data_IF_855477632308
#
_entry.id   IF_855477632308
#
_cell.length_a   1.000
_cell.length_b   1.000
_cell.length_c   1.000
_cell.angle_alpha   90.00
_cell.angle_beta   90.00
_cell.angle_gamma   90.00
#
_symmetry.space_group_name_H-M   'P 1'
#
loop_
_entity.id
_entity.type
_entity.pdbx_description
1 polymer ?
#
# COMPACT_ATOMS: atom_id res chain seq x y z
N UNK A 1 -6.89 -14.67 58.41
CA UNK A 1 -7.59 -14.22 57.86
C UNK A 1 -7.20 -13.72 56.44
N UNK A 2 -7.13 -14.90 55.04
CA UNK A 2 -6.73 -14.21 53.98
C UNK A 2 -7.62 -14.22 53.06
N UNK A 3 -8.23 -12.70 52.81
CA UNK A 3 -9.16 -11.69 52.35
C UNK A 3 -8.69 -12.46 50.64
N UNK A 4 -9.87 -13.40 50.63
CA UNK A 4 -10.15 -13.53 49.05
C UNK A 4 -10.02 -12.70 48.31
N UNK A 5 -9.26 -12.11 47.51
CA UNK A 5 -9.76 -11.28 46.35
C UNK A 5 -9.86 -11.62 45.12
N UNK A 6 -11.28 -12.00 44.95
CA UNK A 6 -12.14 -12.63 44.18
C UNK A 6 -12.09 -10.84 43.32
N UNK A 7 -11.25 -10.89 42.47
CA UNK A 7 -11.74 -10.06 41.04
C UNK A 7 -12.71 -10.60 40.27
N UNK A 8 -14.23 -9.85 40.61
CA UNK A 8 -15.17 -9.94 39.60
C UNK A 8 -14.76 -10.27 37.91
N UNK A 9 -14.50 -11.73 37.63
CA UNK A 9 -14.76 -12.01 36.36
C UNK A 9 -15.63 -11.20 35.44
N UNK A 10 -15.12 -10.08 34.48
CA UNK A 10 -15.46 -9.35 33.53
C UNK A 10 -15.96 -10.57 32.65
N UNK A 11 -17.39 -9.64 32.19
CA UNK A 11 -18.30 -10.26 31.57
C UNK A 11 -17.50 -11.03 30.49
N UNK A 12 -16.88 -10.42 29.37
CA UNK A 12 -15.99 -10.62 28.28
C UNK A 12 -15.22 -11.51 28.63
N UNK A 13 -14.46 -11.72 29.70
CA UNK A 13 -13.86 -12.41 30.16
C UNK A 13 -14.76 -14.11 30.56
N UNK A 14 -15.43 -14.12 30.66
CA UNK A 14 -16.29 -14.93 31.36
C UNK A 14 -16.90 -16.30 29.68
N UNK A 15 -17.28 -15.09 28.80
CA UNK A 15 -17.43 -15.38 27.49
C UNK A 15 -16.44 -16.28 26.55
N UNK A 16 -15.16 -15.57 26.68
CA UNK A 16 -14.07 -16.17 26.03
C UNK A 16 -13.98 -17.71 26.88
N UNK A 17 -14.09 -18.15 28.48
CA UNK A 17 -13.78 -19.04 28.56
C UNK A 17 -15.00 -19.80 28.34
N UNK A 18 -16.16 -19.81 28.28
CA UNK A 18 -17.11 -20.57 27.62
C UNK A 18 -16.84 -20.99 26.35
N UNK A 19 -15.96 -20.01 25.39
CA UNK A 19 -16.04 -20.37 24.25
C UNK A 19 -14.77 -21.06 24.14
N UNK A 20 -13.55 -21.13 25.41
CA UNK A 20 -12.44 -21.70 24.94
C UNK A 20 -12.99 -23.62 25.53
N UNK A 21 -14.11 -23.94 26.46
CA UNK A 21 -14.61 -24.66 26.55
C UNK A 21 -14.80 -25.13 25.69
N UNK A 22 -16.12 -25.04 25.02
CA UNK A 22 -16.86 -24.95 23.62
C UNK A 22 -15.87 -25.74 22.86
N UNK A 23 -13.89 -25.12 22.41
CA UNK A 23 -13.55 -25.81 21.56
C UNK A 23 -12.86 -26.66 22.30
N UNK A 24 -12.44 -26.77 23.56
CA UNK A 24 -11.81 -28.17 23.75
C UNK A 24 -12.57 -29.20 23.90
N UNK A 25 -14.20 -29.14 23.79
CA UNK A 25 -14.91 -30.36 24.03
C UNK A 25 -15.24 -30.77 22.17
N UNK A 26 -15.54 -29.43 21.60
CA UNK A 26 -14.96 -29.79 19.84
C UNK A 26 -13.94 -30.95 19.79
N UNK A 27 -13.04 -29.89 20.15
CA UNK A 27 -11.69 -31.06 19.81
C UNK A 27 -11.36 -32.44 20.33
N UNK A 28 -12.33 -32.68 21.10
CA UNK A 28 -12.20 -34.08 21.95
C UNK A 28 -13.15 -34.98 21.22
N UNK A 29 -14.32 -34.32 20.26
CA UNK A 29 -15.50 -34.78 19.63
C UNK A 29 -15.37 -34.98 18.43
N UNK A 30 -14.44 -34.19 17.81
CA UNK A 30 -14.56 -33.63 16.41
C UNK A 30 -13.72 -35.14 15.66
N UNK A 31 -14.19 -36.05 14.77
CA UNK A 31 -12.91 -37.07 14.08
C UNK A 31 -12.32 -36.23 12.67
N UNK A 32 -12.80 -35.15 12.08
CA UNK A 32 -12.39 -34.75 11.01
C UNK A 32 -11.20 -33.80 11.31
N UNK A 33 -10.27 -34.67 10.82
CA UNK A 33 -8.60 -33.27 11.03
C UNK A 33 -8.76 -32.00 10.94
N UNK A 34 -9.32 -31.53 9.66
CA UNK A 34 -9.56 -30.08 9.07
C UNK A 34 -10.07 -29.30 9.66
N UNK A 35 -11.17 -30.01 10.65
CA UNK A 35 -12.16 -29.30 11.41
C UNK A 35 -10.98 -29.20 13.05
N UNK A 36 -10.26 -30.20 13.66
CA UNK A 36 -9.16 -30.31 14.81
C UNK A 36 -8.18 -28.82 14.47
N UNK A 37 -7.99 -29.12 13.09
CA UNK A 37 -7.00 -27.94 12.85
C UNK A 37 -7.64 -26.40 12.50
N UNK A 38 -8.51 -26.06 12.28
CA UNK A 38 -9.08 -24.87 12.42
C UNK A 38 -9.47 -24.41 13.41
N UNK A 39 -10.13 -25.33 14.70
CA UNK A 39 -10.27 -25.61 15.96
C UNK A 39 -9.11 -24.68 16.73
N UNK A 40 -7.96 -25.32 16.22
CA UNK A 40 -6.59 -25.23 17.15
C UNK A 40 -6.27 -23.54 16.62
N UNK A 41 -6.12 -23.13 15.59
CA UNK A 41 -5.67 -22.31 14.80
C UNK A 41 -7.07 -21.18 15.58
N UNK A 42 -8.08 -21.20 16.00
CA UNK A 42 -8.80 -20.32 16.80
C UNK A 42 -8.61 -20.38 18.43
N UNK A 43 -7.94 -21.62 18.97
CA UNK A 43 -7.54 -21.36 19.92
C UNK A 43 -6.17 -20.31 19.76
N UNK A 44 -5.30 -20.64 18.99
CA UNK A 44 -4.25 -19.48 19.28
C UNK A 44 -4.45 -18.09 18.88
N UNK A 45 -5.85 -18.31 18.65
CA UNK A 45 -6.27 -16.65 18.68
C UNK A 45 -6.72 -16.16 20.14
N UNK A 46 -7.26 -17.08 21.15
CA UNK A 46 -7.93 -16.75 21.65
C UNK A 46 -7.12 -15.46 22.95
N UNK A 47 -6.23 -16.06 23.18
CA UNK A 47 -5.54 -15.17 24.05
C UNK A 47 -5.58 -13.46 23.54
N UNK A 48 -5.57 -13.13 22.63
CA UNK A 48 -5.36 -11.74 22.04
C UNK A 48 -6.62 -11.15 22.32
N UNK A 49 -8.02 -12.07 21.52
CA UNK A 49 -9.60 -12.27 21.73
C UNK A 49 -9.83 -11.53 23.11
N UNK A 50 -9.42 -12.21 23.76
CA UNK A 50 -9.65 -11.69 25.35
C UNK A 50 -9.31 -10.74 25.55
N UNK A 51 -7.81 -10.38 25.71
CA UNK A 51 -7.24 -9.20 25.87
C UNK A 51 -7.53 -8.12 25.26
N UNK A 52 -7.89 -7.72 23.99
CA UNK A 52 -8.85 -6.44 23.13
C UNK A 52 -10.24 -6.46 23.42
N UNK A 53 -10.83 -7.65 23.90
CA UNK A 53 -12.07 -7.36 24.87
C UNK A 53 -13.49 -6.91 24.05
N UNK A 54 -13.06 -7.18 22.97
CA UNK A 54 -14.19 -6.47 21.91
C UNK A 54 -15.30 -7.31 21.66
N UNK A 55 -16.86 -6.80 21.91
CA UNK A 55 -17.85 -7.53 21.61
C UNK A 55 -17.61 -8.43 20.36
N UNK A 56 -17.27 -7.54 19.07
CA UNK A 56 -17.56 -7.48 17.71
C UNK A 56 -16.85 -8.58 17.60
N UNK A 57 -15.14 -9.08 17.93
CA UNK A 57 -14.54 -9.87 17.88
C UNK A 57 -14.85 -11.18 18.78
N UNK A 58 -14.96 -11.03 20.00
CA UNK A 58 -16.09 -12.30 20.32
C UNK A 58 -16.65 -12.36 20.00
N UNK A 59 -17.91 -11.95 19.41
CA UNK A 59 -18.65 -12.47 18.38
C UNK A 59 -18.69 -13.01 16.90
N UNK A 60 -17.32 -12.58 16.70
CA UNK A 60 -16.81 -13.37 15.13
C UNK A 60 -15.81 -14.71 15.47
N UNK A 61 -15.70 -15.07 16.82
CA UNK A 61 -15.38 -16.08 16.91
C UNK A 61 -15.85 -17.10 17.47
N UNK A 62 -17.06 -16.59 18.46
CA UNK A 62 -18.22 -17.86 18.56
C UNK A 62 -19.46 -18.31 17.24
N UNK A 63 -19.29 -16.66 16.43
CA UNK A 63 -19.81 -17.55 15.07
C UNK A 63 -19.09 -18.12 14.20
N UNK A 64 -17.88 -18.66 14.13
CA UNK A 64 -16.46 -19.52 13.21
C UNK A 64 -16.80 -20.48 14.24
N UNK A 65 -16.68 -20.86 15.09
CA UNK A 65 -16.56 -21.60 16.25
C UNK A 65 -17.98 -22.71 15.91
N UNK A 66 -19.25 -21.86 16.24
CA UNK A 66 -20.41 -22.33 16.01
C UNK A 66 -20.83 -23.33 14.33
N UNK A 67 -20.14 -22.46 13.65
CA UNK A 67 -20.25 -23.03 12.25
C UNK A 67 -19.18 -24.63 12.14
N UNK A 68 -18.15 -24.62 13.07
CA UNK A 68 -17.34 -25.61 12.91
C UNK A 68 -17.81 -27.12 13.55
N UNK A 69 -18.52 -26.49 14.76
CA UNK A 69 -19.43 -27.58 15.47
C UNK A 69 -20.92 -27.75 15.00
N UNK A 70 -21.30 -27.01 14.19
CA UNK A 70 -22.25 -27.76 13.34
C UNK A 70 -22.53 -29.37 12.65
N UNK A 71 -23.18 -29.83 12.49
CA UNK A 71 -23.87 -31.35 12.01
C UNK A 71 -23.21 -31.02 10.61
N UNK A 72 -23.07 -30.11 9.62
CA UNK A 72 -22.49 -29.60 8.75
C UNK A 72 -21.42 -28.85 8.42
N UNK A 73 -20.36 -28.81 9.23
CA UNK A 73 -19.00 -27.71 9.08
C UNK A 73 -19.04 -27.18 8.18
N UNK A 74 -18.79 -25.77 7.52
CA UNK A 74 -18.75 -25.12 6.25
C UNK A 74 -16.94 -24.63 6.56
N UNK A 75 -16.22 -25.28 5.80
CA UNK A 75 -14.97 -25.41 6.18
C UNK A 75 -14.35 -24.20 5.37
N UNK A 76 -15.08 -23.35 4.33
CA UNK A 76 -14.85 -22.33 3.46
C UNK A 76 -15.17 -21.33 4.36
N UNK A 77 -16.45 -21.43 4.92
CA UNK A 77 -17.13 -19.76 5.95
C UNK A 77 -16.47 -19.81 7.32
N UNK A 78 -15.76 -21.12 7.88
CA UNK A 78 -15.06 -20.64 8.58
C UNK A 78 -13.59 -20.74 9.00
N UNK A 79 -12.84 -20.89 7.39
CA UNK A 79 -11.57 -20.70 7.03
C UNK A 79 -11.74 -18.84 6.70
N UNK A 80 -12.83 -18.55 6.19
CA UNK A 80 -12.80 -16.99 6.05
C UNK A 80 -13.67 -16.19 6.96
N UNK A 81 -13.85 -16.31 8.08
CA UNK A 81 -14.29 -16.02 9.29
C UNK A 81 -12.93 -15.78 10.22
N UNK A 82 -12.43 -16.97 10.37
CA UNK A 82 -10.67 -16.82 11.09
C UNK A 82 -9.86 -16.06 10.21
N UNK A 83 -9.83 -16.54 9.42
CA UNK A 83 -9.12 -14.88 8.70
C UNK A 83 -9.23 -13.42 8.68
N UNK A 84 -10.60 -12.92 8.91
CA UNK A 84 -11.26 -11.97 9.29
C UNK A 84 -10.73 -11.59 10.71
N UNK A 85 -11.05 -12.86 11.75
CA UNK A 85 -10.88 -12.13 13.09
C UNK A 85 -9.13 -11.88 13.22
N UNK A 86 -7.89 -12.97 12.34
CA UNK A 86 -6.85 -12.69 12.59
C UNK A 86 -6.28 -11.11 12.50
N UNK A 87 -6.95 -10.74 10.77
CA UNK A 87 -6.89 -9.26 10.45
C UNK A 87 -7.69 -8.54 11.81
N UNK A 88 -8.11 -8.25 11.99
CA UNK A 88 -8.95 -7.78 12.86
C UNK A 88 -8.20 -8.01 14.67
N UNK A 89 -8.03 -8.52 15.04
CA UNK A 89 -6.81 -8.95 15.86
C UNK A 89 -5.70 -8.49 16.24
N UNK A 90 -5.01 -8.09 14.40
CA UNK A 90 -3.95 -7.67 14.56
C UNK A 90 -4.00 -6.08 14.33
N UNK A 91 -5.02 -5.91 13.89
CA UNK A 91 -5.12 -4.15 13.90
C UNK A 91 -5.45 -3.66 15.05
N UNK A 92 -5.84 -4.23 15.95
CA UNK A 92 -6.11 -3.41 17.40
C UNK A 92 -5.30 -3.72 18.40
N UNK A 93 -4.31 -4.56 17.73
CA UNK A 93 -2.80 -5.14 19.05
C UNK A 93 -1.60 -4.24 18.71
N UNK A 94 -1.62 -4.26 16.91
CA UNK A 94 -0.64 -3.48 16.51
C UNK A 94 -1.08 -2.12 15.76
N UNK A 95 -0.02 -1.23 16.90
CA UNK A 95 -0.70 0.11 16.40
C UNK A 95 0.17 0.45 14.75
N UNK A 96 1.26 -0.28 14.43
CA UNK A 96 2.14 -0.19 13.90
C UNK A 96 0.87 -0.59 12.14
N UNK A 97 0.73 -1.70 12.54
CA UNK A 97 -0.81 -1.97 11.14
C UNK A 97 -1.21 -1.52 11.30
N UNK A 98 -2.21 -0.11 12.41
CA UNK A 98 -2.97 0.77 11.80
C UNK A 98 -2.34 1.78 10.98
N UNK A 99 -0.87 1.75 11.72
CA UNK A 99 0.07 3.20 10.93
C UNK A 99 -0.07 2.32 9.48
N UNK A 100 -0.05 1.21 9.14
CA UNK A 100 0.13 0.45 7.51
C UNK A 100 -0.71 0.32 6.87
N UNK A 101 -1.96 -0.22 7.44
CA UNK A 101 -3.09 -0.87 6.86
C UNK A 101 -4.72 -0.12 7.63
N UNK A 102 -4.14 1.33 7.17
CA UNK A 102 -5.65 2.10 7.31
C UNK A 102 -6.71 1.95 6.33
N UNK A 103 -7.93 1.73 6.65
CA UNK A 103 -9.03 1.01 5.79
C UNK A 103 -9.42 2.76 4.73
N UNK A 104 -8.96 3.85 5.03
CA UNK A 104 -9.00 5.29 4.30
C UNK A 104 -7.76 5.09 3.32
N UNK A 105 -8.48 5.42 1.91
CA UNK A 105 -7.54 5.39 0.63
C UNK A 105 -6.70 6.47 0.73
N UNK A 106 -7.29 7.42 1.45
CA UNK A 106 -6.59 9.00 1.12
C UNK A 106 -5.08 9.00 2.68
N UNK A 107 -5.46 8.40 3.44
CA UNK A 107 -4.12 8.32 4.60
C UNK A 107 -3.19 7.10 3.85
N UNK A 108 -3.78 5.89 2.90
CA UNK A 108 -2.50 5.41 2.21
C UNK A 108 -1.68 5.75 1.39
N UNK A 109 -2.39 6.91 0.09
CA UNK A 109 -1.64 7.78 -0.42
C UNK A 109 -0.69 8.38 0.49
N UNK A 110 -1.16 9.40 0.93
CA UNK A 110 -0.31 10.84 1.97
C UNK A 110 1.37 9.57 2.42
N UNK A 111 0.80 8.41 3.68
CA UNK A 111 1.92 7.94 3.77
C UNK A 111 2.92 7.07 2.65
N UNK A 112 2.30 6.90 1.67
CA UNK A 112 3.40 6.50 0.14
C UNK A 112 3.89 7.85 0.01
N UNK A 113 3.63 8.76 -0.10
CA UNK A 113 3.74 10.28 -0.43
C UNK A 113 5.07 10.67 0.64
N UNK A 114 4.76 10.35 1.56
CA UNK A 114 5.95 10.63 2.97
C UNK A 114 7.05 9.90 2.91
N UNK A 115 6.85 8.41 2.96
CA UNK A 115 7.60 7.69 1.88
C UNK A 115 8.78 7.76 0.95
N UNK A 116 8.36 8.25 0.16
CA UNK A 116 9.03 8.68 -0.96
C UNK A 116 9.74 10.06 -0.69
N UNK A 117 9.59 10.73 0.24
CA UNK A 117 10.73 11.87 0.86
C UNK A 117 11.41 11.19 1.50
N UNK A 118 11.36 10.51 1.87
CA UNK A 118 12.80 9.95 3.18
C UNK A 118 13.30 8.70 1.57
N UNK A 119 12.79 8.10 0.66
CA UNK A 119 13.69 7.33 0.10
C UNK A 119 14.14 8.03 -1.24
N UNK A 120 13.79 9.25 -2.11
CA UNK A 120 14.16 10.19 -2.72
C UNK A 120 15.61 10.58 -2.59
N UNK A 121 15.66 11.31 -1.49
CA UNK A 121 17.11 11.98 -0.85
C UNK A 121 18.26 10.64 -1.13
N UNK A 122 17.74 9.49 -0.37
CA UNK A 122 18.71 8.29 -0.22
C UNK A 122 19.42 7.58 -1.84
N UNK A 123 17.88 7.33 -2.70
CA UNK A 123 18.39 7.15 -3.86
C UNK A 123 19.19 8.01 -4.59
N UNK A 124 18.86 9.24 -4.74
CA UNK A 124 19.66 10.36 -5.56
C UNK A 124 21.34 10.62 -4.66
N UNK A 125 20.96 10.06 -3.67
CA UNK A 125 22.68 10.77 -2.59
C UNK A 125 23.30 8.71 -3.83
N UNK A 126 22.70 7.68 -3.31
CA UNK A 126 23.21 6.49 -3.82
C UNK A 126 23.61 6.70 -5.43
N UNK A 127 22.57 7.17 -6.47
CA UNK A 127 23.14 7.61 -7.72
C UNK A 127 23.99 8.47 -7.75
N UNK A 128 24.07 9.48 -6.81
CA UNK A 128 25.48 10.31 -7.01
C UNK A 128 26.60 9.77 -6.64
N UNK A 129 26.75 8.75 -5.68
CA UNK A 129 27.72 8.57 -5.43
C UNK A 129 28.79 6.62 -5.76
N UNK A 130 27.46 6.08 -6.29
CA UNK A 130 27.79 4.89 -6.76
C UNK A 130 27.86 4.45 -8.60
N UNK A 131 26.97 6.09 -8.94
CA UNK A 131 27.24 5.89 -10.57
C UNK A 131 28.64 6.45 -11.20
N UNK A 132 28.53 7.46 -10.25
CA UNK A 132 30.53 7.71 -10.84
C UNK A 132 31.32 6.94 -11.15
N UNK A 133 31.70 5.91 -10.27
CA UNK A 133 32.72 5.09 -10.68
C UNK A 133 32.39 4.10 -11.35
N UNK A 134 30.67 4.09 -11.65
CA UNK A 134 30.71 2.76 -12.88
C UNK A 134 30.48 3.24 -14.06
N UNK A 135 29.93 4.49 -14.33
CA UNK A 135 29.36 4.97 -15.56
C UNK A 135 29.84 6.12 -15.50
N UNK A 136 30.79 6.75 -16.77
CA UNK A 136 31.17 8.25 -16.55
C UNK A 136 30.01 8.86 -17.61
N UNK A 137 29.40 9.91 -16.88
CA UNK A 137 28.62 10.65 -16.81
C UNK A 137 29.39 12.28 -18.12
N UNK A 138 30.73 12.19 -18.23
CA UNK A 138 31.16 12.54 -19.03
C UNK A 138 30.93 12.21 -20.47
N UNK A 139 30.74 10.89 -20.71
CA UNK A 139 30.08 10.30 -22.24
C UNK A 139 29.22 10.70 -22.65
N UNK A 140 28.09 11.15 -21.97
CA UNK A 140 26.33 11.57 -22.15
C UNK A 140 26.81 13.44 -22.56
N UNK A 141 28.01 13.99 -22.67
CA UNK A 141 27.88 15.68 -22.49
C UNK A 141 26.61 16.23 -22.20
N UNK A 142 26.15 16.03 -20.76
CA UNK A 142 25.40 16.37 -19.95
C UNK A 142 25.57 17.34 -18.66
N UNK A 143 25.35 18.24 -17.76
CA UNK A 143 26.08 18.50 -16.93
C UNK A 143 25.30 17.93 -15.84
N UNK A 144 25.87 17.66 -14.90
CA UNK A 144 25.21 16.75 -14.16
C UNK A 144 24.30 17.28 -12.87
N UNK A 145 24.30 18.54 -12.57
CA UNK A 145 22.85 18.94 -12.25
C UNK A 145 22.17 19.35 -12.63
N UNK A 146 22.07 19.60 -14.12
CA UNK A 146 20.60 19.34 -15.07
C UNK A 146 20.00 17.96 -15.36
N UNK A 147 20.86 16.41 -14.86
CA UNK A 147 20.01 15.64 -14.73
C UNK A 147 19.22 14.91 -13.39
N UNK A 148 19.93 15.85 -12.40
CA UNK A 148 19.52 15.93 -11.33
C UNK A 148 18.29 16.81 -11.48
N UNK A 149 18.10 17.86 -11.64
CA UNK A 149 16.89 18.65 -12.05
C UNK A 149 16.04 18.18 -12.57
N UNK A 150 16.43 17.39 -13.98
CA UNK A 150 15.18 16.35 -14.46
C UNK A 150 14.53 15.89 -13.78
N UNK A 151 15.57 14.63 -13.20
CA UNK A 151 14.85 13.45 -12.40
C UNK A 151 13.78 14.04 -11.43
N UNK A 152 14.50 15.45 -10.23
CA UNK A 152 13.59 16.04 -9.62
C UNK A 152 11.91 16.90 -10.19
N UNK A 153 12.02 17.08 -11.59
CA UNK A 153 11.08 17.47 -12.06
C UNK A 153 10.25 16.70 -12.41
N UNK A 154 10.81 15.44 -13.08
CA UNK A 154 9.96 14.21 -13.14
C UNK A 154 9.34 13.87 -12.08
N UNK A 155 9.96 13.47 -11.05
CA UNK A 155 9.11 13.39 -9.55
C UNK A 155 8.50 14.07 -9.03
N UNK A 156 8.25 15.61 -9.18
CA UNK A 156 6.98 16.27 -9.05
C UNK A 156 6.16 16.51 -9.89
N UNK A 157 6.35 16.38 -11.54
CA UNK A 157 5.17 15.76 -11.67
C UNK A 157 4.43 15.03 -11.99
N UNK A 158 4.82 13.59 -11.29
CA UNK A 158 4.50 12.55 -11.05
C UNK A 158 3.82 12.67 -9.76
N UNK A 159 4.07 13.24 -8.78
CA UNK A 159 3.71 13.76 -7.38
C UNK A 159 2.37 14.37 -7.53
N UNK A 160 2.58 15.53 -8.69
CA UNK A 160 1.14 16.25 -8.41
C UNK A 160 0.02 15.45 -9.50
N UNK A 161 0.73 14.77 -10.46
CA UNK A 161 -0.46 13.62 -11.02
C UNK A 161 -1.06 13.03 -9.77
N UNK A 162 -0.63 12.21 -8.91
CA UNK A 162 -1.45 11.76 -7.76
C UNK A 162 -1.97 12.47 -7.12
N UNK A 163 -1.85 13.63 -6.66
CA UNK A 163 -2.69 14.60 -5.67
C UNK A 163 -3.60 14.78 -6.14
N UNK A 164 -3.79 15.74 -7.68
CA UNK A 164 -4.94 15.19 -8.76
C UNK A 164 -6.31 14.02 -8.43
N UNK A 165 -5.55 13.14 -8.54
CA UNK A 165 -5.97 11.89 -8.71
C UNK A 165 -7.03 11.29 -7.29
N UNK A 166 -6.18 12.00 -6.10
CA UNK A 166 -6.28 11.84 -4.43
C UNK A 166 -7.53 11.21 -4.44
N UNK A 167 -8.62 11.73 -4.86
CA UNK A 167 -10.30 12.05 -5.08
C UNK A 167 -10.71 10.32 -5.50
N UNK A 168 -10.25 9.92 -7.04
CA UNK A 168 -10.78 8.47 -7.66
C UNK A 168 -10.61 7.56 -6.83
N UNK A 169 -9.25 7.53 -5.81
CA UNK A 169 -9.01 6.21 -4.78
C UNK A 169 -9.94 6.01 -3.73
N UNK A 170 -10.75 7.47 -3.63
CA UNK A 170 -12.01 7.34 -2.48
C UNK A 170 -13.12 6.95 -2.99
N UNK A 171 -13.60 6.31 -4.29
CA UNK A 171 -14.44 6.11 -5.01
C UNK A 171 -15.06 4.58 -5.34
N UNK A 172 -13.42 4.22 -5.71
CA UNK A 172 -13.57 2.61 -6.60
C UNK A 172 -14.31 1.71 -4.94
N UNK A 173 -14.80 1.03 -5.72
CA UNK A 173 -16.08 -0.25 -4.85
C UNK A 173 -14.87 -1.58 -4.53
N UNK A 174 -13.50 -2.01 -4.51
CA UNK A 174 -13.06 -2.54 -4.29
C UNK A 174 -11.65 -2.44 -4.16
N UNK A 175 -11.75 -1.64 -2.68
CA UNK A 175 -10.68 -1.10 -2.40
C UNK A 175 -9.32 -2.42 -2.13
N UNK A 176 -8.53 -2.34 -2.50
CA UNK A 176 -7.11 -2.56 -1.79
C UNK A 176 -5.76 -1.93 -1.82
N UNK A 177 -5.71 -1.31 0.04
CA UNK A 177 -5.04 -0.45 -0.04
C UNK A 177 -3.42 -0.75 -0.42
N UNK A 178 -3.06 -1.95 -0.22
CA UNK A 178 -1.95 -2.59 -0.30
C UNK A 178 -1.67 -2.40 -2.19
N UNK A 179 -2.42 -2.92 -2.95
CA UNK A 179 -2.00 -1.86 -4.35
C UNK A 179 -2.29 -0.82 -4.44
N UNK A 180 -2.87 0.28 -4.00
CA UNK A 180 -2.92 1.42 -4.08
C UNK A 180 -1.65 1.84 -3.37
N UNK A 181 -0.92 1.63 -2.57
CA UNK A 181 0.25 1.94 -1.72
C UNK A 181 1.14 1.75 -2.89
N UNK A 182 1.46 0.79 -2.93
CA UNK A 182 2.61 0.48 -4.22
C UNK A 182 2.25 1.32 -5.53
N UNK A 183 1.06 2.01 -6.10
CA UNK A 183 0.97 2.47 -7.02
C UNK A 183 1.53 3.86 -6.92
N UNK A 184 1.00 3.95 -6.16
CA UNK A 184 1.27 5.47 -5.73
C UNK A 184 2.84 5.96 -5.05
N UNK A 185 3.56 4.65 -4.62
CA UNK A 185 4.97 4.35 -4.52
C UNK A 185 5.47 4.93 -5.42
N UNK A 186 5.50 3.56 -6.64
CA UNK A 186 6.15 3.79 -7.77
C UNK A 186 6.46 4.62 -8.30
N UNK A 187 5.33 5.59 -8.35
CA UNK A 187 4.75 6.69 -9.76
C UNK A 187 6.15 7.54 -9.93
N UNK A 188 6.73 8.05 -8.54
CA UNK A 188 7.77 9.02 -8.70
C UNK A 188 8.99 8.79 -9.61
N UNK A 189 9.35 7.74 -8.93
CA UNK A 189 10.26 6.49 -9.68
C UNK A 189 9.95 6.45 -11.18
N UNK A 190 8.85 6.39 -11.51
CA UNK A 190 8.66 5.81 -13.20
C UNK A 190 8.57 7.33 -13.88
N UNK A 191 8.40 8.28 -13.12
CA UNK A 191 8.53 9.65 -13.33
C UNK A 191 9.43 10.51 -13.44
N UNK A 192 10.75 10.13 -12.20
CA UNK A 192 12.03 10.38 -13.14
C UNK A 192 12.68 9.71 -14.06
N UNK A 193 12.69 7.87 -14.15
CA UNK A 193 12.76 7.84 -15.33
C UNK A 193 12.43 7.95 -16.35
N UNK A 194 11.19 7.98 -16.96
CA UNK A 194 10.88 9.18 -18.11
C UNK A 194 11.41 10.15 -18.34
N UNK A 195 11.78 11.24 -17.47
CA UNK A 195 12.33 12.50 -17.33
C UNK A 195 13.56 12.51 -18.08
N UNK A 196 14.28 11.32 -17.55
CA UNK A 196 15.78 11.18 -17.81
C UNK A 196 15.47 10.87 -19.30
N UNK A 197 15.04 9.81 -19.37
CA UNK A 197 14.63 9.29 -20.84
C UNK A 197 14.23 10.24 -22.03
N UNK A 198 13.62 10.96 -21.48
CA UNK A 198 13.24 12.52 -22.31
C UNK A 198 14.60 12.98 -22.42
N UNK A 199 14.92 13.46 -21.46
CA UNK A 199 17.00 14.18 -21.67
C UNK A 199 17.58 13.76 -22.40
N UNK A 200 18.01 12.45 -21.98
CA UNK A 200 18.74 11.41 -23.65
C UNK A 200 18.24 11.64 -24.83
N UNK A 201 17.22 11.35 -25.06
CA UNK A 201 16.40 11.74 -26.78
C UNK A 201 16.58 12.89 -27.09
N UNK A 202 16.70 14.14 -25.78
CA UNK A 202 16.94 15.42 -26.72
C UNK A 202 18.40 15.41 -27.05
N UNK A 203 19.50 15.10 -25.67
CA UNK A 203 20.68 15.10 -26.34
C UNK A 203 21.21 14.11 -27.23
N UNK A 204 20.31 13.04 -27.69
CA UNK A 204 20.72 12.09 -28.87
C UNK A 204 20.23 12.93 -30.04
N UNK A 205 19.69 14.32 -30.18
CA UNK A 205 18.84 15.14 -31.17
C UNK A 205 18.10 14.20 -32.53
N UNK A 206 17.33 13.39 -31.45
CA UNK A 206 16.45 12.42 -31.93
C UNK A 206 14.97 13.14 -32.02
N UNK A 207 14.83 14.62 -31.53
CA UNK A 207 13.71 15.62 -31.77
C UNK A 207 14.31 16.84 -32.20
N UNK A 208 13.53 17.61 -33.37
CA UNK A 208 14.03 18.65 -34.16
C UNK A 208 13.77 19.98 -33.79
N UNK A 209 14.11 19.90 -32.20
CA UNK A 209 13.64 21.12 -31.69
C UNK A 209 14.67 21.70 -31.15
N UNK A 210 14.50 22.91 -30.93
CA UNK A 210 15.77 24.04 -31.02
C UNK A 210 15.95 24.42 -29.53
N UNK A 211 16.92 23.72 -28.48
CA UNK A 211 17.09 23.59 -27.31
C UNK A 211 18.05 24.78 -26.92
N UNK A 212 18.79 25.15 -27.81
CA UNK A 212 19.85 26.00 -27.54
C UNK A 212 19.12 27.79 -28.20
N UNK A 213 19.37 28.48 -26.66
CA UNK A 213 19.09 29.88 -27.47
C UNK A 213 20.17 30.42 -27.32
N UNK A 214 21.09 31.38 -28.38
CA UNK A 214 22.31 31.99 -28.13
C UNK A 214 23.45 31.05 -28.12
N UNK A 215 23.53 29.76 -27.90
CA UNK A 215 24.51 28.67 -27.94
C UNK A 215 24.91 28.49 -26.68
N UNK A 216 23.80 28.72 -25.96
CA UNK A 216 23.53 27.96 -24.20
C UNK A 216 22.10 27.19 -24.21
N UNK A 217 22.69 25.99 -23.74
CA UNK A 217 21.20 25.14 -23.38
C UNK A 217 20.58 25.88 -22.79
N UNK A 218 19.02 25.66 -23.11
CA UNK A 218 18.04 26.48 -22.70
C UNK A 218 17.36 24.97 -21.17
N UNK A 219 17.90 25.19 -20.05
CA UNK A 219 17.42 23.94 -18.94
C UNK A 219 15.86 24.36 -19.07
N UNK A 220 15.15 25.45 -19.13
CA UNK A 220 14.30 25.33 -19.01
C UNK A 220 12.86 24.34 -19.74
N UNK A 221 13.53 23.79 -20.89
CA UNK A 221 13.00 23.16 -22.25
C UNK A 221 13.02 21.44 -21.48
N UNK A 222 14.45 21.09 -20.90
CA UNK A 222 14.44 19.54 -20.56
C UNK A 222 13.35 20.03 -19.05
N UNK A 223 13.35 20.79 -18.29
CA UNK A 223 12.67 20.57 -16.93
C UNK A 223 10.93 20.66 -17.79
N UNK A 224 10.98 21.59 -18.39
CA UNK A 224 9.29 21.01 -18.59
C UNK A 224 8.79 19.91 -19.34
N UNK A 225 9.52 19.39 -20.07
CA UNK A 225 9.47 18.20 -20.30
C UNK A 225 9.27 16.82 -19.78
N UNK A 226 10.38 17.28 -18.86
CA UNK A 226 10.47 16.08 -17.51
C UNK A 226 9.60 16.15 -17.11
N UNK A 227 8.92 17.55 -16.05
CA UNK A 227 7.67 17.93 -15.75
C UNK A 227 6.25 16.79 -16.37
N UNK A 228 6.45 17.24 -17.32
CA UNK A 228 5.26 16.55 -18.20
C UNK A 228 5.61 15.17 -18.50
N UNK A 229 6.38 14.53 -19.01
CA UNK A 229 6.88 13.04 -18.75
C UNK A 229 6.11 12.40 -17.71
N UNK A 230 7.07 12.85 -16.16
CA UNK A 230 6.60 12.38 -14.83
C UNK A 230 4.36 12.66 -14.74
N UNK A 231 4.18 13.62 -15.25
CA UNK A 231 2.53 13.69 -15.43
C UNK A 231 1.75 12.53 -16.47
N UNK A 232 2.31 11.83 -17.57
CA UNK A 232 2.49 11.73 -18.51
C UNK A 232 1.12 10.69 -18.49
N UNK A 233 1.10 9.95 -17.66
CA UNK A 233 0.16 8.73 -17.31
C UNK A 233 -1.69 8.93 -17.65
N UNK A 234 -1.77 10.19 -17.14
CA UNK A 234 -2.78 10.91 -17.07
C UNK A 234 -2.98 12.30 -18.50
N UNK A 235 -2.34 13.11 -19.00
CA UNK A 235 -2.63 13.30 -20.41
C UNK A 235 -2.81 12.24 -21.31
N UNK A 236 -2.03 10.99 -21.45
CA UNK A 236 -2.68 9.94 -22.22
C UNK A 236 -3.82 9.94 -22.23
N UNK A 237 -4.15 9.09 -20.92
CA UNK A 237 -5.65 8.57 -20.72
C UNK A 237 -6.70 9.45 -20.99
N UNK A 238 -6.44 11.19 -20.79
CA UNK A 238 -7.55 12.13 -20.63
C UNK A 238 -7.35 12.81 -22.25
N UNK A 239 -6.06 12.89 -23.00
CA UNK A 239 -5.82 13.03 -24.42
C UNK A 239 -7.01 11.85 -25.49
N UNK A 240 -6.38 10.67 -24.71
CA UNK A 240 -7.47 9.94 -25.63
C UNK A 240 -9.15 9.55 -25.37
N UNK A 241 -9.00 9.72 -24.19
CA UNK A 241 -10.67 10.16 -23.72
C UNK A 241 -11.47 11.31 -24.39
N UNK A 242 -10.90 12.18 -24.95
CA UNK A 242 -11.25 13.65 -25.69
C UNK A 242 -11.42 13.13 -26.94
N UNK A 243 -10.63 12.27 -27.73
CA UNK A 243 -10.14 11.84 -28.80
C UNK A 243 -11.48 11.03 -29.43
N UNK A 244 -11.91 10.34 -27.80
CA UNK A 244 -12.64 8.60 -28.16
C UNK A 244 -14.30 9.73 -27.60
N UNK A 245 -14.06 10.83 -27.04
CA UNK A 245 -15.36 11.33 -26.94
C UNK A 245 -15.89 12.93 -28.05
N UNK A 246 -15.17 12.38 -28.81
CA UNK A 246 -15.62 13.18 -30.32
C UNK A 246 -17.10 12.38 -31.18
N UNK A 247 -17.89 12.46 -30.84
CA UNK A 247 -18.75 11.82 -31.77
C UNK A 247 -19.01 12.94 -32.69
N UNK A 248 -18.30 12.21 -34.10
CA UNK A 248 -18.17 12.65 -35.65
C UNK A 248 -20.10 13.35 -35.52
N UNK A 249 -20.08 14.75 -35.54
CA UNK A 249 -21.47 15.51 -36.34
C UNK A 249 -20.39 15.33 -37.97
#
# INVERSE_FOLDING_TARGET
MEEDTQHPIDEHTKRCLGILNNIKQALQNSKDDKVQEELAKIINLMPSVEEIGKIVIIEMTDLALKNLTSDNPNMVLAKKLRFNLKIKVIKEISSFYQIFFSDSPTLTVVRGLFLILYVIPGVLFFIYDWFDPCFSLKDLDMDKNLLILVALSGVIGSIVSIMVRIRDFSSEKNFDPQIIFFSVLFKPIIGASFALFIALLISADLFPIKYTENGEANYSIYLVLAFISGFSERFAKDAIKRVEGTPTK
#
